data_IF_611645100458
#
_entry.id   IF_611645100458
#
_cell.length_a   1.000
_cell.length_b   1.000
_cell.length_c   1.000
_cell.angle_alpha   90.00
_cell.angle_beta   90.00
_cell.angle_gamma   90.00
#
_symmetry.space_group_name_H-M   'P 1'
#
loop_
_entity.id
_entity.type
_entity.pdbx_description
1 polymer ?
#
# COMPACT_ATOMS: atom_id res chain seq x y z
N UNK A 1 25.69 -14.87 -40.50
CA UNK A 1 24.70 -15.64 -39.34
C UNK A 1 23.21 -15.23 -38.82
N UNK A 2 22.53 -15.78 -40.00
CA UNK A 2 21.52 -16.43 -39.27
C UNK A 2 21.46 -17.12 -37.62
N UNK A 3 20.55 -15.94 -36.90
CA UNK A 3 20.30 -16.52 -35.72
C UNK A 3 18.72 -17.04 -35.95
N UNK A 4 18.55 -18.22 -36.07
CA UNK A 4 17.67 -19.11 -36.24
C UNK A 4 16.44 -18.42 -35.51
N UNK A 5 15.48 -18.14 -35.64
CA UNK A 5 13.93 -17.83 -35.45
C UNK A 5 13.53 -19.19 -35.41
N UNK A 6 14.32 -20.38 -34.80
CA UNK A 6 13.53 -21.66 -34.72
C UNK A 6 13.30 -21.84 -32.96
N UNK A 7 11.96 -21.60 -33.24
CA UNK A 7 11.34 -22.04 -31.50
C UNK A 7 9.95 -20.91 -31.44
N UNK A 8 9.90 -20.01 -31.75
CA UNK A 8 8.54 -19.40 -31.21
C UNK A 8 7.82 -19.54 -32.10
N UNK A 9 7.67 -20.45 -33.46
CA UNK A 9 6.40 -20.52 -33.83
C UNK A 9 5.75 -21.85 -33.70
N UNK A 10 6.23 -23.11 -32.48
CA UNK A 10 5.68 -24.22 -32.03
C UNK A 10 5.09 -23.91 -30.87
N UNK A 11 5.69 -23.15 -29.92
CA UNK A 11 5.61 -22.74 -28.25
C UNK A 11 3.68 -21.99 -28.62
N UNK A 12 3.89 -21.28 -29.37
CA UNK A 12 1.88 -20.89 -29.29
C UNK A 12 1.14 -21.54 -30.49
N UNK A 13 1.84 -22.09 -31.17
CA UNK A 13 0.81 -23.09 -32.56
C UNK A 13 -0.50 -23.67 -31.58
N UNK A 14 -0.45 -24.04 -30.78
CA UNK A 14 -1.75 -24.36 -29.39
C UNK A 14 -2.76 -23.61 -29.14
N UNK A 15 -2.16 -22.50 -29.33
CA UNK A 15 -3.25 -21.40 -28.92
C UNK A 15 -3.49 -20.79 -29.93
N UNK A 16 -2.60 -20.63 -31.13
CA UNK A 16 -3.73 -19.65 -32.27
C UNK A 16 -4.12 -21.13 -32.94
N UNK A 17 -3.58 -22.58 -32.77
CA UNK A 17 -5.06 -23.43 -33.46
C UNK A 17 -5.88 -23.64 -32.52
N UNK A 18 -6.18 -23.44 -31.45
CA UNK A 18 -7.36 -23.16 -30.36
C UNK A 18 -8.26 -21.55 -30.82
N UNK A 19 -7.55 -20.88 -31.70
CA UNK A 19 -8.32 -20.05 -31.66
C UNK A 19 -9.01 -19.54 -32.93
N UNK A 20 -8.51 -20.66 -33.84
CA UNK A 20 -8.64 -20.81 -35.72
C UNK A 20 -9.56 -21.74 -35.59
N UNK A 21 -9.95 -23.04 -34.39
CA UNK A 21 -11.01 -23.95 -34.37
C UNK A 21 -12.67 -23.08 -33.40
N UNK A 22 -12.13 -21.79 -33.13
CA UNK A 22 -13.14 -21.28 -32.28
C UNK A 22 -13.31 -21.55 -30.67
N UNK A 23 -12.65 -22.42 -30.57
CA UNK A 23 -12.42 -22.82 -29.32
C UNK A 23 -12.42 -21.89 -28.00
N UNK A 24 -11.66 -20.69 -28.14
CA UNK A 24 -11.36 -19.68 -27.49
C UNK A 24 -11.60 -18.09 -28.43
N UNK A 25 -12.51 -17.24 -27.87
CA UNK A 25 -12.08 -16.18 -28.53
C UNK A 25 -10.94 -15.29 -29.06
N UNK A 26 -10.45 -14.66 -29.50
CA UNK A 26 -9.45 -13.98 -29.71
C UNK A 26 -9.57 -13.15 -28.70
N UNK A 27 -10.87 -11.70 -28.61
CA UNK A 27 -11.13 -10.89 -27.40
C UNK A 27 -11.00 -11.46 -26.01
N UNK A 28 -11.20 -13.19 -25.79
CA UNK A 28 -10.83 -13.52 -24.35
C UNK A 28 -9.06 -13.81 -24.37
N UNK A 29 -8.59 -14.07 -25.43
CA UNK A 29 -7.08 -14.33 -25.29
C UNK A 29 -6.42 -12.96 -25.21
N UNK A 30 -6.75 -12.14 -25.75
CA UNK A 30 -5.83 -10.50 -25.63
C UNK A 30 -6.00 -10.33 -23.96
N UNK A 31 -7.59 -10.73 -23.29
CA UNK A 31 -7.87 -10.48 -22.27
C UNK A 31 -7.01 -10.82 -21.01
N UNK A 32 -7.20 -11.98 -21.47
CA UNK A 32 -6.40 -12.89 -20.49
C UNK A 32 -4.76 -12.16 -20.62
N UNK A 33 -4.40 -12.47 -21.36
CA UNK A 33 -2.76 -12.23 -21.40
C UNK A 33 -2.85 -10.49 -20.99
N UNK A 34 -3.23 -9.65 -21.28
CA UNK A 34 -3.59 -8.16 -20.53
C UNK A 34 -3.37 -8.33 -19.08
N UNK A 35 -4.22 -9.29 -18.22
CA UNK A 35 -4.22 -9.31 -16.96
C UNK A 35 -3.35 -10.03 -16.47
N UNK A 36 -2.76 -10.99 -16.88
CA UNK A 36 -1.19 -11.98 -16.72
C UNK A 36 -0.24 -10.39 -16.96
N UNK A 37 -0.11 -9.76 -17.78
CA UNK A 37 1.22 -8.89 -17.73
C UNK A 37 0.74 -7.45 -16.67
N UNK A 38 -0.41 -7.17 -16.62
CA UNK A 38 -0.64 -6.08 -15.61
C UNK A 38 -0.70 -6.33 -14.38
N UNK A 39 -0.83 -8.26 -13.92
CA UNK A 39 0.00 -8.37 -12.63
C UNK A 39 1.15 -8.65 -12.48
N UNK A 40 2.12 -8.56 -13.63
CA UNK A 40 3.32 -9.22 -13.46
C UNK A 40 3.90 -7.83 -13.26
N UNK A 41 3.64 -6.25 -13.77
CA UNK A 41 3.95 -5.28 -13.86
C UNK A 41 3.69 -4.40 -12.42
N UNK A 42 2.49 -4.98 -12.13
CA UNK A 42 1.96 -4.15 -10.82
C UNK A 42 2.56 -4.90 -9.55
N UNK A 43 2.82 -6.23 -9.59
CA UNK A 43 3.45 -7.04 -8.57
C UNK A 43 4.95 -7.31 -8.73
N UNK A 44 6.01 -6.26 -9.51
CA UNK A 44 7.24 -6.61 -10.09
C UNK A 44 8.16 -6.79 -8.97
N UNK A 45 7.93 -6.56 -7.77
CA UNK A 45 8.91 -6.89 -7.03
C UNK A 45 9.61 -8.35 -6.33
N UNK A 46 7.68 -9.28 -6.67
CA UNK A 46 7.11 -10.56 -6.53
C UNK A 46 7.68 -11.21 -7.78
N UNK A 47 7.56 -10.80 -8.59
CA UNK A 47 8.62 -11.32 -9.82
C UNK A 47 9.76 -11.53 -10.27
N UNK A 48 10.16 -10.63 -9.73
CA UNK A 48 11.87 -10.60 -9.15
C UNK A 48 12.38 -11.12 -8.12
N UNK A 49 11.82 -11.76 -7.16
CA UNK A 49 11.69 -12.56 -5.94
C UNK A 49 11.97 -13.78 -6.69
N UNK A 50 10.76 -14.31 -7.30
CA UNK A 50 9.73 -15.27 -7.97
C UNK A 50 11.60 -15.99 -9.10
N UNK A 51 11.76 -14.96 -10.16
CA UNK A 51 12.94 -15.43 -10.73
C UNK A 51 14.29 -15.49 -10.33
N UNK A 52 14.70 -14.78 -9.37
CA UNK A 52 15.98 -15.04 -8.21
C UNK A 52 16.17 -16.64 -7.71
N UNK A 53 14.37 -16.84 -7.24
CA UNK A 53 14.74 -18.51 -6.44
C UNK A 53 14.47 -19.45 -7.39
N UNK A 54 13.76 -19.32 -9.12
CA UNK A 54 14.10 -20.46 -10.07
C UNK A 54 15.28 -20.32 -10.54
N UNK A 55 16.23 -21.24 -10.62
CA UNK A 55 17.67 -21.75 -10.97
C UNK A 55 17.80 -21.87 -12.26
N UNK A 56 16.70 -22.56 -12.98
CA UNK A 56 16.28 -22.34 -14.23
C UNK A 56 15.11 -21.61 -15.22
N UNK A 57 15.58 -20.84 -15.94
CA UNK A 57 14.85 -20.10 -16.98
C UNK A 57 14.00 -21.07 -17.54
N UNK A 58 12.70 -20.98 -17.33
CA UNK A 58 11.76 -21.47 -17.38
C UNK A 58 10.97 -21.01 -18.45
N UNK A 59 11.45 -20.66 -19.31
CA UNK A 59 11.00 -19.49 -20.19
C UNK A 59 9.21 -19.20 -19.68
N UNK A 60 8.42 -18.73 -18.83
CA UNK A 60 7.45 -18.57 -18.53
C UNK A 60 6.70 -19.81 -18.10
N UNK A 61 6.79 -20.84 -18.72
CA UNK A 61 5.89 -21.94 -18.49
C UNK A 61 5.26 -22.27 -17.25
N UNK A 62 6.50 -21.88 -16.36
CA UNK A 62 5.83 -22.21 -14.45
C UNK A 62 5.54 -20.93 -14.53
N UNK A 63 5.04 -19.39 -14.93
CA UNK A 63 4.09 -18.10 -14.56
C UNK A 63 3.28 -18.45 -13.65
N UNK A 64 1.99 -19.72 -13.53
CA UNK A 64 1.14 -19.99 -13.00
C UNK A 64 1.39 -20.05 -11.67
N UNK A 65 2.67 -20.72 -11.20
CA UNK A 65 3.35 -20.65 -10.14
C UNK A 65 3.17 -19.11 -9.06
N UNK A 66 3.71 -18.27 -9.69
CA UNK A 66 3.59 -17.14 -9.27
C UNK A 66 2.17 -16.29 -9.05
N UNK A 67 1.11 -16.56 -10.40
CA UNK A 67 0.09 -16.13 -10.17
C UNK A 67 -0.64 -16.41 -9.23
N UNK A 68 -0.28 -18.30 -8.81
CA UNK A 68 -1.14 -18.28 -7.43
C UNK A 68 -0.48 -17.94 -5.96
N UNK A 69 0.95 -17.39 -5.95
CA UNK A 69 0.92 -16.68 -5.07
C UNK A 69 0.62 -15.03 -4.52
N UNK A 70 0.76 -14.55 -5.83
CA UNK A 70 -0.15 -13.17 -6.34
C UNK A 70 -1.83 -13.22 -6.39
N UNK A 71 -2.43 -14.48 -6.55
CA UNK A 71 -3.60 -14.45 -6.07
C UNK A 71 -3.82 -14.84 -4.54
N UNK A 72 -3.21 -15.31 -3.84
CA UNK A 72 -3.35 -15.35 -2.70
C UNK A 72 -2.62 -14.15 -1.34
N UNK A 73 -1.76 -13.50 -1.88
CA UNK A 73 -1.43 -11.75 -1.91
C UNK A 73 -2.30 -11.02 -2.09
N UNK A 74 -3.19 -10.93 -3.42
CA UNK A 74 -3.90 -9.69 -3.71
C UNK A 74 -5.40 -10.29 -2.70
N UNK A 75 -5.58 -11.70 -2.08
CA UNK A 75 -7.04 -11.82 -1.08
C UNK A 75 -6.36 -11.24 0.32
N UNK A 76 -5.42 -11.30 0.40
CA UNK A 76 -4.61 -10.74 1.72
C UNK A 76 -4.61 -8.84 1.74
N UNK A 77 -4.75 -8.89 0.38
CA UNK A 77 -4.34 -7.22 0.71
C UNK A 77 -5.86 -6.48 0.13
N UNK A 78 -6.98 -7.19 -0.15
CA UNK A 78 -8.70 -6.80 0.18
C UNK A 78 -8.65 -6.81 1.04
N UNK A 79 -8.19 -7.75 2.04
CA UNK A 79 -8.69 -7.93 3.41
C UNK A 79 -8.02 -6.33 4.34
N UNK A 80 -7.15 -6.52 4.04
CA UNK A 80 -5.87 -4.85 4.41
C UNK A 80 -6.79 -3.52 4.10
N UNK A 81 -7.17 -3.79 2.84
CA UNK A 81 -7.97 -2.27 2.27
C UNK A 81 -9.40 -2.34 2.97
N UNK A 82 -9.75 -3.58 3.44
CA UNK A 82 -11.75 -2.82 4.24
C UNK A 82 -10.87 -2.27 5.46
N UNK A 83 -9.97 -2.84 6.13
CA UNK A 83 -9.10 -2.40 7.33
C UNK A 83 -8.81 -0.93 7.62
N UNK A 84 -8.75 -0.31 6.26
CA UNK A 84 -8.21 1.13 6.32
C UNK A 84 -8.75 2.35 6.85
N UNK A 85 -10.19 2.12 7.47
CA UNK A 85 -11.08 2.68 8.09
C UNK A 85 -10.46 2.40 9.71
N UNK A 86 -10.19 1.39 9.92
CA UNK A 86 -10.07 1.25 11.39
C UNK A 86 -8.69 1.43 11.49
N UNK A 87 -7.40 1.50 10.70
CA UNK A 87 -6.11 2.22 10.56
C UNK A 87 -6.05 3.80 10.94
N UNK A 88 -6.91 4.16 10.49
CA UNK A 88 -6.76 5.68 10.52
C UNK A 88 -7.35 6.02 12.03
N UNK A 89 -8.56 5.35 12.24
CA UNK A 89 -9.12 5.91 13.52
C UNK A 89 -7.83 5.95 14.15
N UNK A 90 -7.49 4.18 14.41
CA UNK A 90 -6.23 4.28 15.30
C UNK A 90 -4.55 5.62 15.06
N UNK A 91 -4.72 6.04 13.80
CA UNK A 91 -3.54 6.86 13.46
C UNK A 91 -4.04 8.32 14.08
N UNK A 92 -5.68 8.42 14.34
CA UNK A 92 -6.26 9.62 14.83
C UNK A 92 -5.67 9.84 16.25
N UNK A 93 -6.04 8.43 17.28
CA UNK A 93 -6.08 8.33 18.42
C UNK A 93 -4.44 8.39 18.77
N UNK A 94 -3.22 8.18 18.33
CA UNK A 94 -2.06 7.83 18.74
C UNK A 94 -1.63 9.55 18.59
N UNK A 95 -1.94 10.12 17.02
CA UNK A 95 -1.89 11.55 16.86
C UNK A 95 -2.38 12.47 18.39
N UNK A 96 -3.52 12.28 18.77
CA UNK A 96 -4.26 12.67 19.80
C UNK A 96 -3.66 12.75 20.80
N UNK A 97 -2.88 11.75 21.01
CA UNK A 97 -2.29 11.34 22.69
C UNK A 97 -2.94 10.31 23.45
N UNK A 98 -4.05 9.84 22.93
CA UNK A 98 -4.84 8.95 23.28
C UNK A 98 -3.93 7.47 23.46
N UNK A 99 -2.84 7.66 24.35
CA UNK A 99 -2.04 5.96 23.45
C UNK A 99 -2.83 4.60 24.85
N UNK A 100 -3.94 4.64 25.29
CA UNK A 100 -4.17 3.79 26.28
C UNK A 100 -5.17 3.24 25.57
N UNK A 101 -6.04 4.14 24.25
CA UNK A 101 -6.63 3.71 23.54
C UNK A 101 -6.60 3.43 22.36
N UNK A 102 -5.72 3.85 22.14
CA UNK A 102 -4.92 3.05 21.06
C UNK A 102 -4.43 2.10 20.94
N UNK A 103 -3.96 2.02 22.44
CA UNK A 103 -3.26 0.48 22.26
C UNK A 103 -4.41 -0.54 22.67
N UNK A 104 -5.37 0.10 23.79
CA UNK A 104 -7.18 -0.86 23.30
C UNK A 104 -7.16 -1.14 21.99
N UNK A 105 -7.40 -0.64 20.86
CA UNK A 105 -7.63 -0.43 19.76
C UNK A 105 -6.93 -1.61 19.02
N UNK A 106 -5.70 -1.45 18.94
CA UNK A 106 -4.89 -2.60 18.53
C UNK A 106 -4.93 -3.88 18.85
N UNK A 107 -5.28 -4.21 20.14
CA UNK A 107 -5.69 -5.32 21.02
C UNK A 107 -6.47 -5.90 20.33
N UNK A 108 -7.78 -4.93 20.43
CA UNK A 108 -9.48 -5.78 19.94
C UNK A 108 -9.05 -6.18 18.35
N UNK A 109 -8.44 -4.85 17.54
CA UNK A 109 -8.21 -5.91 16.23
C UNK A 109 -7.53 -6.89 16.41
N UNK A 110 -6.54 -7.02 17.06
CA UNK A 110 -5.35 -8.33 16.58
C UNK A 110 -6.38 -9.36 17.13
N UNK A 111 -6.82 -9.56 18.60
CA UNK A 111 -7.92 -10.60 18.55
C UNK A 111 -8.82 -10.90 18.13
N UNK A 112 -9.43 -9.80 16.65
CA UNK A 112 -10.28 -10.20 16.11
C UNK A 112 -10.10 -10.85 14.55
N UNK A 113 -8.68 -10.38 13.92
CA UNK A 113 -8.26 -11.13 12.91
C UNK A 113 -7.75 -12.03 12.97
N UNK A 114 -6.90 -12.20 13.87
CA UNK A 114 -5.54 -13.25 14.48
C UNK A 114 -5.78 -14.59 13.44
N UNK A 115 -7.03 -15.00 14.13
CA UNK A 115 -7.32 -16.28 13.07
C UNK A 115 -7.38 -16.32 11.11
N UNK A 116 -7.57 -14.94 11.02
CA UNK A 116 -7.92 -14.81 9.73
C UNK A 116 -6.37 -14.26 9.01
N UNK A 117 -5.74 -13.83 9.95
CA UNK A 117 -4.18 -14.11 9.14
C UNK A 117 -3.41 -15.00 9.23
N UNK A 118 -3.33 -16.26 10.02
CA UNK A 118 -3.13 -17.28 10.43
C UNK A 118 -3.24 -17.93 8.99
N UNK A 119 -4.78 -18.08 9.04
CA UNK A 119 -5.01 -18.86 7.91
C UNK A 119 -4.29 -18.70 5.87
N UNK A 120 -4.33 -17.20 6.21
CA UNK A 120 -3.06 -16.60 4.92
C UNK A 120 -2.29 -17.59 5.11
N UNK A 121 -1.43 -17.59 6.47
CA UNK A 121 -0.07 -17.96 6.73
C UNK A 121 0.00 -19.27 6.19
N UNK A 122 -0.93 -20.49 6.73
CA UNK A 122 -1.27 -21.36 6.25
C UNK A 122 -1.29 -21.82 5.04
N UNK A 123 -2.15 -20.83 4.09
CA UNK A 123 -2.04 -21.49 2.58
C UNK A 123 -0.41 -20.98 2.19
N UNK A 124 0.25 -19.80 2.36
CA UNK A 124 1.54 -19.91 1.83
C UNK A 124 2.22 -21.02 1.87
N UNK A 125 2.12 -21.60 3.62
CA UNK A 125 2.97 -22.66 3.50
C UNK A 125 2.88 -23.60 2.67
N UNK A 126 1.05 -24.02 2.59
CA UNK A 126 0.69 -24.93 1.57
C UNK A 126 0.67 -24.56 -0.30
N UNK A 127 1.36 -23.48 -0.64
CA UNK A 127 1.71 -23.13 -1.48
C UNK A 127 3.61 -23.20 -1.87
N UNK A 128 4.13 -22.86 -0.64
CA UNK A 128 5.61 -23.14 -0.50
C UNK A 128 6.20 -24.51 -0.77
N UNK A 129 5.70 -25.11 -0.01
CA UNK A 129 5.63 -26.97 0.08
C UNK A 129 4.93 -27.37 -1.68
N UNK A 130 3.65 -27.12 -2.06
CA UNK A 130 3.79 -27.63 -3.33
C UNK A 130 4.62 -27.05 -4.49
N UNK A 131 5.15 -25.59 -3.98
CA UNK A 131 5.85 -25.08 -5.68
C UNK A 131 7.29 -25.51 -5.17
N UNK A 132 7.75 -25.67 -3.92
CA UNK A 132 9.34 -25.91 -3.65
C UNK A 132 9.90 -24.10 -3.33
N UNK A 133 9.04 -23.21 -3.47
CA UNK A 133 9.57 -21.89 -3.68
C UNK A 133 9.29 -21.33 -2.03
N UNK A 134 9.94 -20.30 -1.99
CA UNK A 134 10.02 -19.25 -0.71
C UNK A 134 9.08 -17.99 -0.70
N UNK A 135 9.28 -17.30 -2.14
CA UNK A 135 8.91 -16.12 -2.14
C UNK A 135 9.01 -15.49 -1.03
N UNK A 136 9.80 -14.98 -0.27
CA UNK A 136 10.10 -13.88 0.39
C UNK A 136 9.08 -12.42 1.11
N UNK A 137 9.27 -12.01 -0.44
CA UNK A 137 8.17 -10.94 -0.84
C UNK A 137 6.76 -11.15 -0.31
N UNK A 138 6.37 -11.85 -0.77
CA UNK A 138 5.15 -12.12 -0.86
C UNK A 138 4.57 -12.94 0.90
N UNK A 139 5.68 -13.44 1.69
CA UNK A 139 6.01 -14.16 3.16
C UNK A 139 5.44 -12.48 3.77
N UNK A 140 6.41 -11.57 3.42
CA UNK A 140 6.51 -10.83 3.96
C UNK A 140 5.51 -10.04 4.48
N UNK A 141 4.56 -9.72 3.29
CA UNK A 141 3.51 -8.81 3.39
C UNK A 141 2.54 -9.47 4.16
N UNK A 142 2.54 -11.10 4.07
CA UNK A 142 1.48 -11.81 4.87
C UNK A 142 2.09 -11.79 6.58
N UNK A 143 2.93 -12.10 6.87
CA UNK A 143 3.91 -11.52 8.17
C UNK A 143 3.09 -10.21 8.97
N UNK A 144 2.72 -9.21 8.25
CA UNK A 144 2.45 -8.00 8.84
C UNK A 144 1.52 -7.96 9.65
N UNK A 145 0.79 -9.60 9.38
CA UNK A 145 -0.37 -9.81 9.81
C UNK A 145 -1.76 -9.04 10.45
N UNK A 146 -2.05 -8.05 9.63
CA UNK A 146 -2.67 -6.76 9.10
C UNK A 146 -2.52 -5.29 10.59
N UNK A 147 -1.81 -6.04 11.28
CA UNK A 147 -1.14 -4.81 12.31
C UNK A 147 0.03 -4.26 12.32
N UNK A 148 1.30 -4.94 11.52
CA UNK A 148 2.24 -4.17 11.08
C UNK A 148 1.72 -2.32 10.88
N UNK A 149 0.76 -2.01 10.29
CA UNK A 149 0.78 -0.69 9.57
C UNK A 149 0.22 0.16 11.11
N UNK A 150 -0.69 -0.12 11.73
CA UNK A 150 -0.68 0.35 13.47
C UNK A 150 0.86 0.54 14.07
N UNK A 151 1.66 -0.36 14.16
CA UNK A 151 2.89 -0.24 14.59
C UNK A 151 3.29 1.04 13.98
N UNK A 152 3.70 1.11 12.36
CA UNK A 152 4.07 2.23 11.98
C UNK A 152 3.43 3.78 11.83
N UNK A 153 2.20 3.27 12.36
CA UNK A 153 1.41 5.16 12.30
C UNK A 153 2.03 5.38 14.52
N UNK A 154 1.97 4.57 15.29
CA UNK A 154 2.71 4.81 16.36
C UNK A 154 3.87 5.32 16.46
N UNK A 155 4.76 4.51 15.64
CA UNK A 155 6.30 5.17 15.48
C UNK A 155 6.18 6.45 15.09
N UNK A 156 5.78 6.53 14.24
CA UNK A 156 5.43 8.34 13.44
C UNK A 156 5.22 9.42 14.28
N UNK A 157 4.34 8.72 15.15
CA UNK A 157 3.71 9.76 16.11
C UNK A 157 4.04 10.23 17.22
N UNK A 158 5.26 9.05 17.57
CA UNK A 158 6.57 9.68 18.81
C UNK A 158 7.55 10.31 18.22
N UNK A 159 7.86 10.58 16.90
CA UNK A 159 8.93 11.28 16.44
C UNK A 159 8.73 13.24 16.71
N UNK A 160 7.59 13.56 16.85
CA UNK A 160 6.82 14.96 16.73
C UNK A 160 7.19 15.40 18.25
N UNK A 161 6.52 14.42 19.66
CA UNK A 161 6.87 14.69 20.60
C UNK A 161 8.66 14.38 21.13
N UNK A 162 9.23 13.38 20.66
CA UNK A 162 10.68 13.50 20.86
C UNK A 162 11.22 14.35 20.41
N UNK A 163 11.15 15.03 19.45
CA UNK A 163 11.79 16.06 18.69
C UNK A 163 11.53 17.37 19.26
N UNK A 164 10.39 17.90 19.91
CA UNK A 164 9.78 19.11 20.49
C UNK A 164 10.66 18.89 22.16
N UNK A 165 10.61 17.53 22.72
CA UNK A 165 11.02 17.89 24.30
C UNK A 165 12.64 17.41 24.17
N UNK A 166 13.69 17.19 22.99
CA UNK A 166 14.90 17.05 22.67
C UNK A 166 15.04 18.60 22.77
N UNK A 167 14.55 19.02 21.76
CA UNK A 167 14.69 21.17 21.71
C UNK A 167 14.40 21.55 22.72
N UNK A 168 13.66 21.36 24.10
CA UNK A 168 13.04 22.03 24.73
C UNK A 168 14.16 22.18 25.67
N UNK A 169 14.49 20.58 26.43
CA UNK A 169 15.29 20.47 27.54
C UNK A 169 16.97 19.92 27.16
N UNK A 170 16.98 19.87 25.60
CA UNK A 170 18.49 19.42 25.40
C UNK A 170 19.01 17.86 25.29
N UNK A 171 18.35 17.09 25.61
CA UNK A 171 18.42 15.46 26.41
C UNK A 171 17.44 14.77 25.64
N UNK A 172 17.58 13.59 25.61
CA UNK A 172 16.82 12.55 25.06
C UNK A 172 15.85 12.13 25.80
N UNK A 173 14.57 11.89 25.31
CA UNK A 173 13.43 11.90 26.07
C UNK A 173 12.98 10.18 26.08
N UNK A 174 12.37 9.97 27.10
CA UNK A 174 11.79 8.56 27.39
C UNK A 174 10.98 8.14 26.17
N UNK A 175 10.33 8.97 25.45
CA UNK A 175 10.06 8.51 24.16
C UNK A 175 10.66 8.18 23.12
N UNK A 176 11.76 9.17 22.96
CA UNK A 176 12.75 8.78 21.77
C UNK A 176 13.27 7.27 22.20
N UNK A 177 13.62 6.81 23.63
CA UNK A 177 14.04 5.27 23.78
C UNK A 177 13.22 4.75 23.32
N UNK A 178 12.24 4.18 23.78
CA UNK A 178 10.74 4.12 22.90
C UNK A 178 11.01 3.88 21.69
N UNK A 179 10.69 5.01 21.16
CA UNK A 179 11.06 4.74 19.56
C UNK A 179 12.05 4.32 19.04
N UNK A 180 13.36 4.47 19.51
CA UNK A 180 14.74 3.31 19.66
C UNK A 180 13.87 1.48 19.92
N UNK A 181 13.35 1.28 20.53
CA UNK A 181 13.30 0.02 20.92
C UNK A 181 12.41 -0.63 19.55
N UNK A 182 10.94 -0.01 19.16
CA UNK A 182 10.08 -0.32 18.34
C UNK A 182 10.80 -0.23 16.98
N UNK A 183 12.36 0.81 16.14
CA UNK A 183 12.76 0.18 15.48
C UNK A 183 13.79 -1.08 15.58
N UNK A 184 14.24 -0.62 16.67
CA UNK A 184 15.05 -2.36 16.80
C UNK A 184 14.34 -3.81 16.70
N UNK A 185 12.70 -3.65 16.93
CA UNK A 185 12.08 -4.73 16.48
C UNK A 185 11.76 -5.31 15.29
N UNK A 186 11.29 -3.62 14.45
CA UNK A 186 10.83 -3.81 13.20
C UNK A 186 12.30 -4.08 12.56
N UNK A 187 13.48 -4.01 13.00
CA UNK A 187 14.89 -4.58 12.29
C UNK A 187 15.13 -5.96 12.27
N UNK A 188 14.49 -6.90 13.36
CA UNK A 188 14.47 -7.85 13.72
C UNK A 188 14.04 -8.92 12.24
N UNK A 189 13.20 -8.15 11.85
CA UNK A 189 12.62 -8.94 10.31
C UNK A 189 12.79 -7.84 9.24
N UNK A 190 13.75 -8.12 8.60
CA UNK A 190 13.98 -7.05 7.33
C UNK A 190 13.01 -7.58 6.62
N UNK A 191 12.33 -6.44 5.90
CA UNK A 191 11.29 -6.65 4.95
C UNK A 191 11.75 -6.91 3.29
N UNK A 192 11.59 -7.75 2.78
CA UNK A 192 11.54 -7.55 0.50
C UNK A 192 12.75 -7.95 0.60
N UNK A 193 13.17 -7.86 -0.37
CA UNK A 193 14.30 -8.53 -1.64
C UNK A 193 16.24 -7.68 -1.29
N UNK A 194 16.02 -6.57 -0.15
CA UNK A 194 17.19 -6.34 0.23
C UNK A 194 17.79 -5.16 -0.53
N UNK A 195 16.70 -4.50 -1.36
CA UNK A 195 17.31 -4.01 -2.67
C UNK A 195 16.64 -2.41 -2.29
N UNK A 196 15.05 -2.14 -1.99
CA UNK A 196 14.36 -1.17 -1.87
C UNK A 196 14.55 -1.05 -0.43
N UNK A 197 14.43 0.35 0.29
CA UNK A 197 13.88 1.06 1.41
C UNK A 197 12.87 0.39 1.93
N UNK A 198 13.02 -0.19 2.84
CA UNK A 198 11.21 -0.90 3.70
C UNK A 198 9.98 0.75 4.00
N UNK A 199 9.11 0.24 3.79
CA UNK A 199 8.15 1.59 3.53
C UNK A 199 8.29 1.91 4.65
N UNK A 200 8.06 1.17 5.86
CA UNK A 200 8.18 1.62 7.33
C UNK A 200 9.18 2.94 7.82
N UNK A 201 10.26 2.75 7.13
CA UNK A 201 11.76 3.57 7.73
C UNK A 201 11.52 5.13 6.55
N UNK A 202 10.84 4.76 5.34
CA UNK A 202 10.46 5.49 4.35
C UNK A 202 10.02 6.64 4.93
N UNK A 203 8.50 6.06 5.56
CA UNK A 203 7.67 6.51 6.80
C UNK A 203 8.05 7.31 7.65
N UNK A 204 8.88 6.67 8.55
CA UNK A 204 9.27 7.82 9.29
C UNK A 204 10.50 8.72 8.88
N UNK A 205 10.98 8.50 7.50
CA UNK A 205 11.71 9.58 7.13
C UNK A 205 10.74 10.92 6.88
N UNK A 206 10.14 10.58 6.14
CA UNK A 206 8.76 11.08 5.62
C UNK A 206 8.47 12.23 6.98
N UNK A 207 8.05 11.41 7.71
CA UNK A 207 7.70 12.12 9.70
C UNK A 207 8.71 13.00 9.96
N UNK A 208 9.70 12.80 10.24
CA UNK A 208 10.98 13.44 10.59
C UNK A 208 11.01 14.35 9.57
N UNK A 209 10.73 14.52 8.26
CA UNK A 209 11.28 15.75 7.48
C UNK A 209 9.76 16.58 7.88
N UNK A 210 8.84 16.28 7.97
CA UNK A 210 7.83 16.84 8.02
C UNK A 210 7.84 17.74 9.55
N UNK A 211 8.05 16.73 10.34
CA UNK A 211 8.26 17.69 11.15
C UNK A 211 9.27 18.77 11.63
N UNK A 212 10.28 18.60 11.00
CA UNK A 212 11.47 19.40 11.09
C UNK A 212 10.89 20.73 10.15
N UNK A 213 10.51 20.78 9.14
CA UNK A 213 9.91 21.58 8.00
C UNK A 213 8.83 22.66 8.99
N UNK A 214 8.17 21.78 9.44
CA UNK A 214 6.77 22.54 10.29
C UNK A 214 7.20 23.42 11.47
N UNK A 215 8.75 22.95 11.79
CA UNK A 215 9.19 23.61 13.26
C UNK A 215 10.24 24.85 12.24
N UNK A 216 10.79 24.50 11.40
CA UNK A 216 11.62 25.52 10.68
C UNK A 216 11.18 26.93 10.22
N UNK A 217 9.68 26.49 10.44
CA UNK A 217 8.90 28.07 9.34
C UNK A 217 8.63 27.90 8.33
N UNK A 218 9.20 26.79 6.93
CA UNK A 218 8.71 26.32 5.99
C UNK A 218 7.57 26.24 5.71
N UNK A 219 6.13 27.15 6.45
CA UNK A 219 5.52 27.56 5.63
C UNK A 219 6.26 27.99 4.66
N UNK A 220 5.85 27.65 3.26
CA UNK A 220 4.99 27.97 2.28
C UNK A 220 3.84 28.47 2.78
N UNK A 221 3.72 29.57 3.16
CA UNK A 221 1.94 30.10 3.54
C UNK A 221 1.37 29.36 2.05
N UNK A 222 0.11 28.21 2.70
CA UNK A 222 -0.40 28.24 1.51
C UNK A 222 -1.07 29.79 1.27
N UNK A 223 -1.19 30.12 0.50
CA UNK A 223 -1.11 32.08 -0.74
C UNK A 223 -2.48 32.33 0.63
N UNK A 224 -2.33 32.67 1.23
CA UNK A 224 -3.20 32.92 2.23
C UNK A 224 -3.60 34.62 2.07
N UNK A 225 -2.62 35.54 1.68
CA UNK A 225 -2.48 36.52 0.99
C UNK A 225 -3.30 36.58 -0.54
N UNK A 226 -3.81 35.57 -0.73
CA UNK A 226 -5.16 35.37 -1.31
C UNK A 226 -5.81 34.90 -1.07
N UNK A 227 -6.05 34.32 0.34
CA UNK A 227 -7.20 33.63 0.95
C UNK A 227 -8.48 34.96 1.56
N UNK A 228 -9.50 34.82 0.79
CA UNK A 228 -10.86 35.50 1.18
C UNK A 228 -10.91 35.34 2.70
N UNK A 229 -11.24 36.71 2.87
CA UNK A 229 -11.32 36.96 4.55
C UNK A 229 -12.73 36.59 5.14
N UNK A 230 -12.68 35.91 6.09
CA UNK A 230 -13.50 34.66 6.49
C UNK A 230 -14.58 35.90 6.92
N UNK A 231 -15.50 35.94 6.16
CA UNK A 231 -16.65 36.92 6.47
C UNK A 231 -17.64 35.76 7.30
N UNK A 232 -18.21 36.16 8.31
CA UNK A 232 -19.27 35.12 9.16
C UNK A 232 -20.94 35.67 8.41
N UNK A 233 -21.20 35.20 7.37
CA UNK A 233 -22.32 35.22 7.17
C UNK A 233 -23.61 34.07 7.55
N UNK A 234 -24.69 35.14 7.63
CA UNK A 234 -26.07 34.65 8.49
C UNK A 234 -26.74 33.27 6.75
N UNK A 235 -27.21 32.38 7.68
CA UNK A 235 -28.10 31.33 6.82
C UNK A 235 -28.83 31.88 5.70
N UNK A 236 -29.96 32.70 5.91
CA UNK A 236 -30.54 33.79 4.94
C UNK A 236 -29.79 34.24 3.83
N UNK A 237 -28.64 34.59 4.18
CA UNK A 237 -27.50 35.37 3.61
C UNK A 237 -27.58 34.07 2.42
N UNK A 238 -26.42 33.07 2.76
CA UNK A 238 -26.30 31.79 1.69
C UNK A 238 -27.46 31.70 1.21
N UNK A 239 -28.98 31.22 1.29
CA UNK A 239 -29.64 30.87 0.63
C UNK A 239 -29.95 31.81 -0.40
N UNK A 240 -29.63 33.27 0.13
CA UNK A 240 -30.02 34.02 -0.65
C UNK A 240 -29.26 34.23 -1.98
N UNK A 241 -28.32 34.01 -1.62
CA UNK A 241 -27.00 34.29 -2.76
C UNK A 241 -26.86 32.61 -3.85
N UNK A 242 -27.15 31.59 -2.81
CA UNK A 242 -27.80 30.40 -3.71
C UNK A 242 -28.67 30.29 -4.94
N UNK A 243 -29.58 30.82 -4.33
CA UNK A 243 -30.90 30.86 -4.96
C UNK A 243 -30.91 32.24 -6.38
N UNK A 244 -29.46 33.28 -6.32
CA UNK A 244 -29.21 33.97 -7.11
C UNK A 244 -28.43 33.09 -8.22
N UNK A 245 -27.57 32.41 -7.21
CA UNK A 245 -26.56 31.44 -8.53
C UNK A 245 -27.21 30.47 -9.14
N UNK A 246 -28.44 29.92 -8.45
CA UNK A 246 -28.91 29.03 -9.37
C UNK A 246 -30.03 29.66 -10.29
N UNK A 247 -30.59 31.12 -10.40
CA UNK A 247 -30.89 31.31 -11.19
C UNK A 247 -30.30 32.13 -12.41
N UNK A 248 -28.68 32.25 -12.77
CA UNK A 248 -27.59 32.63 -13.15
C UNK A 248 -27.41 31.20 -14.00
N UNK A 249 -27.06 30.01 -13.39
CA UNK A 249 -27.03 28.80 -13.83
C UNK A 249 -28.10 28.27 -15.19
N UNK A 250 -29.44 28.32 -14.59
CA UNK A 250 -30.66 28.89 -15.65
C UNK A 250 -30.54 29.34 -16.70
N UNK A 251 -29.84 30.41 -16.74
CA UNK A 251 -29.44 31.50 -17.59
C UNK A 251 -28.06 31.22 -18.77
N UNK A 252 -27.12 30.57 -18.48
CA UNK A 252 -26.25 29.52 -18.93
C UNK A 252 -26.79 28.14 -19.49
N UNK A 253 -27.41 28.86 -20.90
CA UNK A 253 -27.44 27.91 -21.99
C UNK A 253 -25.94 27.32 -22.43
N UNK A 254 -26.06 25.91 -21.82
CA UNK A 254 -25.15 25.01 -22.16
C UNK A 254 -25.61 24.75 -23.62
N UNK A 255 -25.12 24.87 -24.83
CA UNK A 255 -25.08 23.98 -26.34
C UNK A 255 -25.05 22.84 -26.25
N UNK A 256 -26.12 22.18 -26.78
CA UNK A 256 -26.51 21.16 -26.82
C UNK A 256 -25.57 20.30 -28.15
N UNK A 257 -24.40 19.65 -27.84
CA UNK A 257 -23.91 18.83 -28.96
C UNK A 257 -23.54 17.89 -28.18
#
# INVERSE_FOLDING_TARGET
>A
DSVGEEGYGEELADLFLAIEEGQIERGQVVKMLSVVLEAVIDHYSEYRDYNSTTTQSDRGEMLYMLLDFLRLRVRYDRVSWNLKPIYWTHEVLVRAGCQQTAQQWRRALAERIGRESEMYLEHLQGLQQKYAMRMPTVADRLHERFTRPMTVDRMRALVGPAVRQFRETGSTSPLFELLIEECKLMMEQPTGVGLDIPQWLSALEDEVDRVLENQCGFFQKPRYDSAVAFQAVSSERIVAQLNLAAKNVKTLNLPSE
#
